data_IF_542373553791
#
_entry.id   IF_542373553791
#
_cell.length_a   1.000
_cell.length_b   1.000
_cell.length_c   1.000
_cell.angle_alpha   90.00
_cell.angle_beta   90.00
_cell.angle_gamma   90.00
#
_symmetry.space_group_name_H-M   'P 1'
#
loop_
_entity.id
_entity.type
_entity.pdbx_description
1 polymer ?
#
# COMPACT_ATOMS: atom_id res chain seq x y z
N UNK A 1 -26.26 -7.50 -25.70
CA UNK A 1 -25.22 -7.04 -25.25
C UNK A 1 -24.87 -6.78 -24.17
N UNK A 2 -23.91 -6.98 -22.92
CA UNK A 2 -23.53 -6.65 -21.39
C UNK A 2 -23.73 -4.99 -21.60
N UNK A 3 -24.17 -4.02 -20.84
CA UNK A 3 -24.09 -2.77 -21.08
C UNK A 3 -22.45 -2.49 -20.74
N UNK A 4 -21.70 -1.61 -21.80
CA UNK A 4 -20.51 -1.57 -21.66
C UNK A 4 -19.92 -1.02 -20.04
N UNK A 5 -18.83 -1.73 -19.56
CA UNK A 5 -18.72 -1.35 -18.06
C UNK A 5 -18.03 -0.08 -17.26
N UNK A 6 -18.62 0.56 -16.76
CA UNK A 6 -18.46 1.63 -15.95
C UNK A 6 -17.35 1.98 -15.08
N UNK A 7 -16.90 3.08 -15.11
CA UNK A 7 -15.74 3.52 -13.67
C UNK A 7 -16.59 4.94 -12.97
N UNK A 8 -16.82 4.97 -11.92
CA UNK A 8 -17.07 5.98 -10.84
C UNK A 8 -15.77 6.13 -10.39
N UNK A 9 -15.13 7.36 -10.43
CA UNK A 9 -14.01 8.35 -9.73
C UNK A 9 -14.82 8.91 -9.01
N UNK A 10 -14.51 8.66 -7.62
CA UNK A 10 -14.67 9.37 -6.45
C UNK A 10 -13.21 10.39 -6.58
N UNK A 11 -13.42 11.78 -6.41
CA UNK A 11 -13.19 13.02 -6.08
C UNK A 11 -12.88 13.51 -4.43
N UNK A 12 -12.40 13.42 -3.74
CA UNK A 12 -12.60 13.99 -2.70
C UNK A 12 -11.39 15.28 -2.38
N UNK A 13 -12.35 16.58 -2.66
CA UNK A 13 -11.78 17.73 -1.94
C UNK A 13 -11.76 18.44 -0.83
N UNK A 14 -10.81 19.38 -0.45
CA UNK A 14 -11.27 20.26 1.03
C UNK A 14 -9.94 21.38 0.39
N UNK A 15 -10.52 23.01 0.13
CA UNK A 15 -9.70 24.07 -0.33
C UNK A 15 -8.98 24.12 -1.64
N UNK A 16 -7.97 24.51 -1.17
CA UNK A 16 -6.95 23.94 -2.68
C UNK A 16 -7.24 24.08 -4.34
N UNK A 17 -8.58 25.04 -4.60
CA UNK A 17 -8.98 25.25 -5.62
C UNK A 17 -8.47 25.11 -7.23
N UNK A 18 -6.73 25.62 -6.98
CA UNK A 18 -6.21 25.42 -8.07
C UNK A 18 -5.81 23.73 -8.03
N UNK A 19 -5.33 23.25 -7.23
CA UNK A 19 -4.80 21.46 -6.92
C UNK A 19 -5.96 20.63 -7.70
N UNK A 20 -7.40 21.30 -7.06
CA UNK A 20 -8.58 20.76 -7.50
C UNK A 20 -8.96 21.04 -8.85
N UNK A 21 -8.61 22.08 -10.11
CA UNK A 21 -8.49 22.36 -11.08
C UNK A 21 -7.80 21.01 -11.78
N UNK A 22 -6.78 21.36 -11.71
CA UNK A 22 -6.06 20.21 -12.05
C UNK A 22 -6.18 18.88 -12.50
N UNK A 23 -6.18 18.45 -10.78
CA UNK A 23 -6.59 17.00 -10.78
C UNK A 23 -8.10 16.47 -11.73
N UNK A 24 -8.98 17.57 -11.38
CA UNK A 24 -10.59 17.37 -12.41
C UNK A 24 -10.36 17.77 -13.77
N UNK A 25 -9.70 18.32 -14.13
CA UNK A 25 -9.20 18.39 -15.87
C UNK A 25 -8.86 17.22 -15.88
N UNK A 26 -7.31 17.06 -15.42
CA UNK A 26 -7.11 15.45 -15.99
C UNK A 26 -7.74 14.49 -15.76
N UNK A 27 -8.52 14.21 -14.30
CA UNK A 27 -9.61 13.04 -14.47
C UNK A 27 -10.12 12.95 -15.82
N UNK A 28 -10.68 14.21 -16.20
CA UNK A 28 -11.59 13.97 -17.53
C UNK A 28 -10.87 13.98 -19.00
N UNK A 29 -9.77 14.40 -19.06
CA UNK A 29 -9.05 14.84 -20.13
C UNK A 29 -8.02 12.95 -20.45
N UNK A 30 -7.26 12.46 -19.68
CA UNK A 30 -7.13 11.13 -19.49
C UNK A 30 -7.48 10.26 -19.28
N UNK A 31 -8.64 10.07 -19.37
CA UNK A 31 -9.59 9.10 -18.94
C UNK A 31 -10.57 8.96 -20.38
N UNK A 32 -10.41 7.89 -21.17
CA UNK A 32 -11.34 7.22 -22.01
C UNK A 32 -12.19 6.41 -21.91
N UNK A 33 -11.86 5.84 -21.08
CA UNK A 33 -12.76 4.90 -20.26
C UNK A 33 -14.80 5.24 -19.92
N UNK A 34 -15.72 4.58 -19.92
CA UNK A 34 -16.76 5.13 -19.50
C UNK A 34 -17.10 5.82 -18.05
N UNK A 35 -17.06 7.08 -18.05
CA UNK A 35 -16.84 7.50 -16.56
C UNK A 35 -18.06 7.99 -16.05
N UNK A 36 -17.99 7.74 -14.75
CA UNK A 36 -19.04 8.80 -14.11
C UNK A 36 -17.74 9.47 -12.88
N UNK A 37 -17.98 10.90 -12.51
CA UNK A 37 -17.18 11.54 -11.61
C UNK A 37 -18.23 12.28 -10.66
N UNK A 38 -18.00 11.85 -9.36
CA UNK A 38 -18.46 12.00 -7.82
C UNK A 38 -17.36 13.09 -7.47
N UNK A 39 -17.32 14.20 -7.06
CA UNK A 39 -16.62 14.96 -6.49
C UNK A 39 -17.42 15.51 -5.20
N UNK A 40 -16.97 15.08 -4.08
CA UNK A 40 -17.33 15.13 -2.63
C UNK A 40 -16.20 16.41 -1.88
N UNK A 41 -16.95 17.53 -1.93
CA UNK A 41 -16.27 18.91 -1.25
C UNK A 41 -16.45 18.45 -0.01
N UNK A 42 -15.37 18.72 0.91
CA UNK A 42 -15.79 17.98 2.57
C UNK A 42 -15.45 19.89 3.07
N UNK A 43 -16.42 20.72 2.79
CA UNK A 43 -16.49 21.80 3.54
C UNK A 43 -15.40 22.89 2.96
N UNK A 44 -15.08 23.16 2.12
CA UNK A 44 -14.34 23.86 1.50
C UNK A 44 -15.11 25.41 1.45
N UNK A 45 -13.92 26.42 1.49
CA UNK A 45 -14.27 28.24 1.58
C UNK A 45 -13.44 28.71 0.93
N UNK A 46 -12.53 27.90 -0.31
CA UNK A 46 -11.87 29.12 -1.45
C UNK A 46 -12.63 29.44 -2.63
N UNK A 47 -13.89 29.36 -2.70
CA UNK A 47 -14.15 29.50 -3.49
C UNK A 47 -14.70 27.80 -4.91
N UNK A 48 -14.13 27.09 -3.94
CA UNK A 48 -13.90 25.77 -4.62
C UNK A 48 -16.02 25.25 -5.11
N UNK A 49 -16.86 25.54 -4.04
CA UNK A 49 -18.30 24.76 -4.44
C UNK A 49 -18.70 25.58 -5.57
N UNK A 50 -18.44 26.91 -5.93
CA UNK A 50 -18.66 27.80 -6.78
C UNK A 50 -18.48 27.24 -7.57
N UNK A 51 -16.96 26.95 -8.13
CA UNK A 51 -16.38 26.42 -9.04
C UNK A 51 -16.66 25.00 -9.80
N UNK A 52 -16.88 23.98 -8.67
CA UNK A 52 -17.36 22.97 -9.01
C UNK A 52 -18.67 22.82 -9.85
N UNK A 53 -19.63 23.75 -9.38
CA UNK A 53 -20.70 23.99 -10.46
C UNK A 53 -20.10 24.46 -11.54
N UNK A 54 -19.93 25.14 -11.71
CA UNK A 54 -19.72 25.97 -12.90
C UNK A 54 -18.69 24.65 -13.85
N UNK A 55 -17.58 24.10 -13.45
CA UNK A 55 -16.78 22.29 -13.90
C UNK A 55 -17.82 21.61 -14.70
N UNK A 56 -19.13 21.05 -13.73
CA UNK A 56 -20.24 20.12 -13.52
C UNK A 56 -21.01 20.36 -14.66
N UNK A 57 -21.20 21.67 -15.16
CA UNK A 57 -21.90 21.80 -16.86
C UNK A 57 -20.95 22.10 -17.74
N UNK A 58 -19.65 22.17 -17.32
CA UNK A 58 -18.32 22.04 -18.59
C UNK A 58 -17.98 21.01 -19.22
N UNK A 59 -17.93 20.16 -17.91
CA UNK A 59 -18.15 18.46 -18.90
C UNK A 59 -18.72 17.64 -19.18
N UNK A 60 -20.28 18.03 -19.17
CA UNK A 60 -21.64 17.79 -19.95
C UNK A 60 -21.11 17.39 -20.84
N UNK A 61 -21.23 16.04 -20.97
CA UNK A 61 -21.16 15.24 -22.30
C UNK A 61 -19.81 14.20 -22.49
N UNK A 62 -18.86 14.98 -22.06
CA UNK A 62 -17.68 14.21 -21.50
C UNK A 62 -17.67 13.03 -20.20
N UNK A 63 -18.29 13.46 -19.55
CA UNK A 63 -18.83 12.59 -17.98
C UNK A 63 -19.82 13.17 -17.24
N UNK A 64 -20.62 12.01 -16.72
CA UNK A 64 -21.77 12.64 -15.85
C UNK A 64 -21.07 12.92 -14.40
N UNK A 65 -21.61 14.42 -14.37
CA UNK A 65 -20.89 14.82 -12.18
C UNK A 65 -22.03 14.54 -11.38
N UNK A 66 -21.35 14.51 -10.46
CA UNK A 66 -22.29 14.48 -9.35
C UNK A 66 -21.75 15.12 -8.17
N UNK A 67 -22.00 16.27 -7.23
CA UNK A 67 -21.18 17.03 -6.31
C UNK A 67 -22.16 16.74 -5.01
N UNK A 68 -20.94 16.17 -4.32
CA UNK A 68 -21.38 16.39 -2.74
C UNK A 68 -20.96 17.85 -2.05
N UNK A 69 -21.59 18.75 -1.63
CA UNK A 69 -21.09 19.99 -1.03
C UNK A 69 -21.47 19.71 0.73
N UNK A 70 -20.42 19.59 1.30
CA UNK A 70 -20.74 19.21 3.02
C UNK A 70 -20.55 20.77 3.26
N UNK A 71 -20.90 21.15 4.21
CA UNK A 71 -21.38 22.34 5.28
C UNK A 71 -19.73 22.50 5.83
N UNK A 72 -19.33 21.06 6.59
CA UNK A 72 -18.18 21.27 7.36
C UNK A 72 -17.08 19.82 6.79
N UNK A 73 -16.32 20.13 7.01
CA UNK A 73 -15.33 19.05 6.88
C UNK A 73 -15.38 17.69 8.14
N UNK A 74 -15.74 16.42 7.06
CA UNK A 74 -16.73 15.22 8.36
C UNK A 74 -15.32 14.29 8.32
N UNK A 75 -13.87 14.63 7.76
CA UNK A 75 -12.74 14.01 7.59
C UNK A 75 -13.08 12.91 6.29
N UNK A 76 -11.52 12.85 6.20
CA UNK A 76 -11.71 11.47 4.60
C UNK A 76 -12.28 10.79 4.67
N UNK A 77 -12.29 9.53 5.31
CA UNK A 77 -13.25 8.60 5.27
C UNK A 77 -14.54 8.46 5.02
N UNK A 78 -15.26 9.41 5.87
CA UNK A 78 -16.87 9.44 6.09
C UNK A 78 -17.25 10.30 4.30
N UNK A 79 -16.17 11.41 4.29
CA UNK A 79 -16.22 11.99 2.76
C UNK A 79 -16.22 10.90 1.74
N UNK A 80 -14.85 10.44 2.02
CA UNK A 80 -14.68 9.36 0.63
C UNK A 80 -15.57 8.05 0.61
N UNK A 81 -16.10 7.25 1.76
CA UNK A 81 -17.53 6.23 1.86
C UNK A 81 -18.40 6.99 1.15
N UNK A 82 -19.32 8.19 1.31
CA UNK A 82 -20.42 8.85 0.79
C UNK A 82 -20.22 9.11 -0.90
N UNK A 83 -19.10 9.08 -1.41
CA UNK A 83 -18.91 9.11 -2.48
C UNK A 83 -19.19 7.84 -3.07
N UNK A 84 -18.69 6.83 -2.27
CA UNK A 84 -18.27 5.11 -2.90
C UNK A 84 -19.95 4.49 -2.89
N UNK A 85 -20.63 5.18 -1.89
CA UNK A 85 -22.33 4.67 -2.03
C UNK A 85 -22.83 5.31 -2.92
N UNK A 86 -22.48 6.71 -3.57
CA UNK A 86 -23.25 7.47 -4.41
C UNK A 86 -22.66 6.50 -6.02
N UNK A 87 -21.45 5.90 -6.35
CA UNK A 87 -21.01 5.10 -6.91
C UNK A 87 -22.13 4.19 -7.94
N UNK A 88 -22.13 4.03 -9.30
CA UNK A 88 -22.61 2.99 -9.86
C UNK A 88 -21.93 2.24 -10.41
N UNK A 89 -20.99 2.74 -10.75
CA UNK A 89 -19.77 1.88 -11.93
C UNK A 89 -18.99 0.36 -11.28
N UNK A 90 -19.23 -0.41 -12.16
CA UNK A 90 -18.63 -1.85 -12.28
C UNK A 90 -17.13 -1.73 -11.40
N UNK A 91 -16.33 -0.52 -11.48
CA UNK A 91 -15.16 0.01 -10.80
C UNK A 91 -15.39 1.18 -9.85
N UNK A 92 -14.93 1.07 -9.02
CA UNK A 92 -14.98 2.39 -7.92
C UNK A 92 -13.65 2.68 -7.98
N UNK A 93 -13.22 4.13 -8.54
CA UNK A 93 -11.74 4.56 -8.08
C UNK A 93 -11.90 5.68 -6.95
N UNK A 94 -10.68 5.90 -5.99
CA UNK A 94 -10.62 7.11 -4.96
C UNK A 94 -9.28 7.93 -5.88
N UNK A 95 -9.68 9.51 -5.84
CA UNK A 95 -8.79 10.19 -5.64
C UNK A 95 -8.24 11.52 -5.30
N UNK A 96 -7.93 11.54 -4.30
CA UNK A 96 -7.21 13.09 -3.95
C UNK A 96 -7.34 14.28 -4.66
N UNK A 97 -7.50 15.61 -4.50
CA UNK A 97 -7.55 16.84 -5.11
C UNK A 97 -5.94 17.14 -5.38
N UNK A 98 -5.20 16.97 -5.17
CA UNK A 98 -3.44 16.99 -5.28
C UNK A 98 -3.04 16.27 -6.18
N UNK A 99 -4.32 15.11 -6.45
CA UNK A 99 -3.17 14.01 -7.43
C UNK A 99 -4.00 14.27 -9.43
N UNK A 100 -2.96 14.28 -10.21
CA UNK A 100 -3.01 14.60 -11.44
C UNK A 100 -2.67 12.91 -12.38
N UNK A 101 -3.60 12.53 -12.36
CA UNK A 101 -3.23 11.20 -13.13
C UNK A 101 -2.94 11.34 -14.40
N UNK A 102 -2.31 10.29 -14.64
CA UNK A 102 -1.38 10.07 -16.12
C UNK A 102 -2.57 9.57 -16.84
N UNK A 103 -1.97 9.94 -18.28
CA UNK A 103 -2.83 9.41 -19.16
C UNK A 103 -3.12 7.82 -19.39
N UNK A 104 -4.58 7.25 -19.29
CA UNK A 104 -5.33 6.04 -19.54
C UNK A 104 -4.96 5.37 -17.70
N UNK A 105 -4.93 5.87 -17.01
CA UNK A 105 -5.05 5.42 -15.58
C UNK A 105 -6.16 4.40 -15.29
N UNK A 106 -7.36 5.36 -15.55
CA UNK A 106 -8.51 4.43 -14.99
C UNK A 106 -8.34 2.54 -15.99
N UNK A 107 -8.04 3.12 -17.33
CA UNK A 107 -8.12 2.03 -18.06
C UNK A 107 -6.99 0.75 -17.46
N UNK A 108 -6.00 1.30 -16.95
CA UNK A 108 -4.98 0.74 -16.21
C UNK A 108 -5.23 -0.34 -15.47
N UNK A 109 -5.83 0.46 -14.46
CA UNK A 109 -6.44 0.29 -13.24
C UNK A 109 -7.51 -1.30 -13.45
N UNK A 110 -8.40 -0.90 -14.45
CA UNK A 110 -9.59 -2.16 -14.82
C UNK A 110 -8.75 -3.47 -15.14
N UNK A 111 -7.25 -2.81 -16.80
CA UNK A 111 -7.45 -4.07 -16.60
C UNK A 111 -6.47 -4.52 -15.64
N UNK A 112 -5.54 -4.45 -14.71
CA UNK A 112 -5.33 -4.76 -14.37
C UNK A 112 -5.98 -5.49 -12.94
N UNK A 113 -7.50 -4.97 -12.19
CA UNK A 113 -8.11 -5.48 -11.88
C UNK A 113 -9.34 -7.01 -12.68
N UNK A 114 -9.17 -6.65 -14.03
CA UNK A 114 -9.69 -7.69 -14.86
C UNK A 114 -8.55 -9.11 -15.33
N UNK A 115 -7.53 -8.63 -15.52
CA UNK A 115 -6.47 -9.69 -15.55
C UNK A 115 -6.07 -10.63 -14.31
N UNK A 116 -6.49 -10.71 -13.49
CA UNK A 116 -6.45 -11.36 -12.29
C UNK A 116 -7.17 -11.28 -11.46
N UNK A 117 -8.23 -12.20 -10.86
CA UNK A 117 -9.62 -12.27 -9.63
C UNK A 117 -9.15 -12.02 -8.74
N UNK A 118 -7.99 -12.65 -8.29
CA UNK A 118 -6.95 -12.45 -7.07
C UNK A 118 -6.77 -11.02 -6.93
N UNK A 119 -6.68 -9.77 -7.82
CA UNK A 119 -6.38 -8.60 -6.89
C UNK A 119 -8.15 -7.42 -6.72
N UNK A 120 -7.85 -7.68 -5.40
CA UNK A 120 -9.02 -6.49 -4.91
C UNK A 120 -8.79 -4.89 -5.61
N UNK A 121 -8.24 -4.56 -5.13
CA UNK A 121 -7.07 -3.16 -4.94
C UNK A 121 -6.19 -2.85 -5.96
N UNK A 122 -6.44 -1.92 -6.60
CA UNK A 122 -4.85 -1.59 -7.45
C UNK A 122 -4.83 0.29 -7.35
N UNK A 123 -3.18 0.69 -7.08
CA UNK A 123 -3.23 2.10 -7.05
C UNK A 123 -2.49 2.43 -8.18
N UNK A 124 -2.71 3.55 -8.23
CA UNK A 124 -1.53 4.63 -9.15
C UNK A 124 -0.51 5.08 -8.40
N UNK A 125 0.94 4.27 -8.69
CA UNK A 125 1.88 5.40 -7.50
C UNK A 125 1.95 7.50 -8.16
N UNK A 126 2.42 7.61 -7.14
CA UNK A 126 2.24 9.33 -7.63
C UNK A 126 3.95 10.15 -7.08
N UNK A 127 4.01 10.86 -7.23
CA UNK A 127 5.78 11.62 -7.61
C UNK A 127 6.48 12.02 -5.58
N UNK A 128 5.49 11.92 -5.04
CA UNK A 128 6.03 12.40 -3.33
C UNK A 128 6.34 10.72 -3.32
N UNK A 129 5.93 9.68 -3.73
CA UNK A 129 6.72 8.31 -3.52
C UNK A 129 8.25 8.29 -4.88
N UNK A 130 8.90 8.61 -4.13
CA UNK A 130 10.08 8.38 -4.90
C UNK A 130 10.17 6.96 -4.96
N UNK A 131 10.57 6.49 -6.17
CA UNK A 131 10.63 4.88 -6.83
C UNK A 131 11.93 4.32 -5.62
N UNK A 132 12.26 4.93 -5.40
CA UNK A 132 13.38 4.48 -3.90
C UNK A 132 12.65 3.93 -3.05
N UNK A 133 11.64 4.12 -2.06
CA UNK A 133 11.03 3.42 -1.34
C UNK A 133 9.68 2.76 -1.81
N UNK A 134 9.54 2.27 -3.53
CA UNK A 134 8.76 1.64 -3.17
C UNK A 134 9.31 -0.15 -2.78
N UNK A 135 8.12 -0.98 -2.31
CA UNK A 135 8.35 -2.23 -1.47
C UNK A 135 8.31 -3.00 -3.06
N UNK A 136 9.04 -3.84 -3.08
CA UNK A 136 9.27 -4.60 -4.52
C UNK A 136 8.16 -5.49 -4.71
N UNK A 137 7.56 -5.05 -6.13
CA UNK A 137 6.22 -5.51 -6.67
C UNK A 137 6.99 -7.18 -7.04
N UNK A 138 6.82 -8.16 -6.17
CA UNK A 138 6.95 -9.23 -6.43
C UNK A 138 5.84 -9.78 -7.26
N UNK A 139 5.87 -9.83 -9.47
CA UNK A 139 4.40 -10.14 -10.02
C UNK A 139 3.50 -9.08 -9.70
N UNK A 140 3.96 -7.58 -9.33
CA UNK A 140 2.68 -6.70 -9.52
C UNK A 140 2.55 -6.35 -8.15
N UNK A 141 2.19 -7.33 -7.03
CA UNK A 141 2.14 -7.63 -5.58
C UNK A 141 2.94 -6.73 -4.70
N UNK A 142 2.70 -5.75 -4.10
CA UNK A 142 3.40 -4.35 -3.22
C UNK A 142 3.94 -5.72 -1.73
N UNK A 143 4.88 -5.71 -1.12
CA UNK A 143 5.06 -6.42 0.11
C UNK A 143 5.62 -5.42 0.80
N UNK A 144 4.61 -4.90 1.21
CA UNK A 144 4.91 -3.95 2.98
C UNK A 144 5.04 -4.49 3.77
N UNK A 145 5.70 -4.17 4.86
CA UNK A 145 6.87 -5.16 6.20
C UNK A 145 5.29 -5.69 6.80
N UNK A 146 4.44 -5.67 6.21
CA UNK A 146 3.25 -6.69 7.12
C UNK A 146 2.79 -8.08 6.00
N UNK A 147 3.13 -7.80 4.69
CA UNK A 147 2.48 -8.78 3.21
C UNK A 147 1.78 -7.98 2.82
N UNK A 148 0.52 -7.01 3.65
CA UNK A 148 -0.16 -6.15 2.83
C UNK A 148 0.38 -4.77 2.43
N UNK A 149 0.23 -4.95 0.71
CA UNK A 149 0.69 -3.50 -0.48
C UNK A 149 -0.08 -2.87 0.21
N UNK A 150 0.67 -1.97 0.66
CA UNK A 150 -0.02 -0.37 0.44
C UNK A 150 -0.20 0.54 -1.04
N UNK A 151 -1.45 -0.33 -1.88
CA UNK A 151 -1.61 -0.07 -2.85
C UNK A 151 -2.98 1.04 -2.36
N UNK A 152 -3.63 0.93 -1.36
CA UNK A 152 -4.72 2.16 -0.83
C UNK A 152 -4.03 3.51 -0.66
N UNK A 153 -3.94 4.56 -1.43
CA UNK A 153 -3.43 5.59 -1.60
C UNK A 153 -4.16 6.90 -1.64
N UNK A 154 -3.22 8.20 -2.20
CA UNK A 154 -3.94 9.02 -2.78
C UNK A 154 -4.98 8.96 -4.30
N UNK A 155 -4.72 8.01 -4.70
CA UNK A 155 -5.07 7.06 -6.22
C UNK A 155 -4.93 5.51 -6.23
N UNK A 156 -6.48 5.35 -6.35
CA UNK A 156 -6.64 3.82 -6.43
C UNK A 156 -8.09 3.18 -6.41
N UNK A 157 -8.18 2.18 -7.07
CA UNK A 157 -9.65 1.66 -7.67
C UNK A 157 -9.52 0.14 -7.49
N UNK A 158 -10.84 -0.17 -7.05
CA UNK A 158 -11.40 -1.56 -6.99
C UNK A 158 -12.48 -2.27 -7.58
N UNK A 159 -12.85 -3.30 -7.79
CA UNK A 159 -14.55 -3.47 -7.95
C UNK A 159 -15.46 -3.52 -7.41
N UNK A 160 -16.82 -2.82 -7.20
CA UNK A 160 -17.90 -2.70 -6.28
C UNK A 160 -17.76 -4.14 -5.87
N UNK A 161 -18.06 -4.75 -5.99
CA UNK A 161 -18.07 -6.53 -5.51
C UNK A 161 -17.04 -6.40 -4.19
N UNK A 162 -15.83 -5.81 -4.57
CA UNK A 162 -14.98 -5.96 -3.37
C UNK A 162 -15.55 -5.28 -2.12
N UNK A 163 -16.49 -4.36 -2.02
CA UNK A 163 -17.70 -3.44 -0.65
C UNK A 163 -18.12 -4.31 -0.01
N UNK A 164 -18.71 -5.74 -1.01
CA UNK A 164 -19.88 -6.27 -0.49
C UNK A 164 -19.24 -7.38 0.22
N UNK A 165 -17.88 -7.50 0.46
CA UNK A 165 -17.08 -8.91 1.41
C UNK A 165 -16.29 -7.80 2.05
N UNK A 166 -15.71 -6.71 1.96
CA UNK A 166 -14.37 -6.02 2.79
C UNK A 166 -14.95 -5.11 3.28
N UNK A 167 -16.57 -4.18 3.02
CA UNK A 167 -17.21 -3.15 3.38
C UNK A 167 -16.09 -1.83 3.08
N UNK A 168 -16.71 -0.96 3.61
CA UNK A 168 -15.81 0.86 3.44
C UNK A 168 -14.67 0.91 4.04
N UNK A 169 -14.15 2.29 3.54
CA UNK A 169 -13.13 2.62 4.72
C UNK A 169 -13.46 3.15 5.45
N UNK A 170 -12.56 2.65 7.19
CA UNK A 170 -12.75 2.56 8.52
C UNK A 170 -13.19 4.49 8.59
N UNK A 171 -14.42 4.96 9.48
CA UNK A 171 -14.62 6.15 9.78
C UNK A 171 -14.12 6.54 11.24
N UNK A 172 -13.98 5.54 11.97
CA UNK A 172 -13.63 5.70 13.38
C UNK A 172 -11.91 6.61 13.57
N UNK A 173 -11.16 6.81 12.44
CA UNK A 173 -9.77 7.68 12.44
C UNK A 173 -9.91 8.69 12.61
N UNK A 174 -11.32 9.52 12.30
CA UNK A 174 -11.80 11.29 12.72
C UNK A 174 -11.51 11.90 11.56
N UNK A 175 -10.68 12.71 11.42
CA UNK A 175 -10.34 13.71 10.37
C UNK A 175 -9.51 12.95 9.32
N UNK A 176 -8.20 12.57 9.80
CA UNK A 176 -7.15 11.77 9.04
C UNK A 176 -6.46 11.02 9.41
N UNK A 177 -5.69 9.99 8.63
CA UNK A 177 -4.86 9.02 8.75
C UNK A 177 -5.23 7.30 8.58
N UNK A 178 -4.78 6.82 8.82
CA UNK A 178 -4.81 5.28 8.38
C UNK A 178 -5.22 4.48 8.17
N UNK A 179 -6.65 5.26 6.85
CA UNK A 179 -8.06 4.73 7.06
C UNK A 179 -7.61 4.22 5.48
N UNK A 180 -6.30 4.26 5.12
CA UNK A 180 -5.76 3.46 3.29
C UNK A 180 -5.46 2.75 3.76
N UNK A 181 -4.07 2.27 4.86
CA UNK A 181 -4.02 0.94 5.19
C UNK A 181 -4.19 0.35 5.78
N UNK A 182 -5.32 0.49 6.87
CA UNK A 182 -7.17 -0.22 7.16
C UNK A 182 -7.25 -1.04 5.95
N UNK A 183 -7.95 -0.23 5.18
CA UNK A 183 -8.41 -0.59 4.01
C UNK A 183 -7.31 -1.81 3.68
N UNK A 184 -6.39 -1.64 3.32
CA UNK A 184 -5.23 -2.58 2.52
C UNK A 184 -5.48 -3.63 3.27
N UNK A 185 -5.12 -3.91 4.80
CA UNK A 185 -5.16 -4.92 5.31
C UNK A 185 -6.28 -6.04 5.66
N UNK A 186 -7.79 -4.84 5.71
CA UNK A 186 -8.89 -5.94 5.16
C UNK A 186 -8.58 -6.31 3.84
N UNK A 187 -8.45 -5.90 3.10
CA UNK A 187 -8.85 -6.42 1.21
C UNK A 187 -8.07 -7.54 1.60
N UNK A 188 -6.72 -7.64 1.85
CA UNK A 188 -5.52 -8.78 2.39
C UNK A 188 -6.44 -9.59 2.95
N UNK A 189 -6.64 -9.95 4.26
CA UNK A 189 -7.54 -10.33 5.19
C UNK A 189 -8.25 -11.09 4.47
N UNK A 190 -9.35 -10.81 3.41
CA UNK A 190 -10.30 -10.85 2.39
C UNK A 190 -9.52 -12.33 1.51
N UNK A 191 -8.50 -12.30 1.93
CA UNK A 191 -7.83 -12.96 0.27
C UNK A 191 -7.44 -12.64 -0.89
N UNK A 192 -6.83 -10.84 -0.86
CA UNK A 192 -6.83 -10.22 -2.30
C UNK A 192 -5.68 -9.97 -2.41
N UNK A 193 -5.32 -9.56 -3.31
CA UNK A 193 -3.80 -8.77 -3.74
C UNK A 193 -4.03 -7.23 -3.83
N UNK A 194 -3.49 -6.47 -3.13
CA UNK A 194 -2.97 -4.67 -2.89
C UNK A 194 -1.71 -4.61 -4.40
N UNK A 195 -2.12 -4.62 -5.54
CA UNK A 195 -0.79 -3.97 -6.50
C UNK A 195 -0.80 -2.91 -6.73
N UNK A 196 -0.27 -2.55 -7.41
CA UNK A 196 -0.17 -1.23 -8.35
C UNK A 196 -0.18 -1.18 -10.10
N UNK A 197 -1.06 -0.25 -10.68
CA UNK A 197 -1.24 -0.14 -12.15
C UNK A 197 0.31 0.11 -12.95
N UNK A 198 0.84 -0.44 -13.75
CA UNK A 198 2.57 -0.79 -14.15
C UNK A 198 2.33 0.19 -15.29
N UNK A 199 3.55 1.06 -14.88
CA UNK A 199 3.05 2.30 -15.80
C UNK A 199 2.53 3.65 -15.81
N UNK A 200 1.25 3.54 -14.47
CA UNK A 200 0.68 4.72 -14.35
C UNK A 200 1.46 5.45 -13.24
N UNK A 201 2.11 6.75 -13.09
CA UNK A 201 2.67 7.63 -12.67
C UNK A 201 1.84 8.98 -12.52
N UNK A 202 1.26 8.98 -11.27
CA UNK A 202 0.14 10.09 -11.05
C UNK A 202 1.36 11.47 -10.43
N UNK A 203 1.49 12.52 -10.81
CA UNK A 203 1.71 13.87 -10.32
C UNK A 203 1.14 14.20 -8.94
N UNK A 204 2.06 14.07 -7.83
CA UNK A 204 1.41 14.91 -6.74
C UNK A 204 2.10 16.34 -6.52
N UNK A 205 0.51 17.44 -6.62
CA UNK A 205 0.83 18.76 -6.68
C UNK A 205 1.27 19.29 -5.09
N UNK A 206 1.03 18.64 -4.37
CA UNK A 206 1.10 18.87 -2.80
C UNK A 206 2.55 18.28 -2.38
N UNK A 207 3.75 18.68 -3.22
CA UNK A 207 5.06 18.57 -2.41
C UNK A 207 5.37 19.55 -1.63
N UNK A 208 5.13 19.43 -0.77
CA UNK A 208 5.57 19.91 1.24
C UNK A 208 5.13 19.02 2.08
N UNK A 209 5.08 17.85 1.89
CA UNK A 209 4.47 16.56 2.92
C UNK A 209 5.16 15.72 3.55
N UNK A 210 6.76 15.74 3.07
CA UNK A 210 7.56 14.63 3.52
C UNK A 210 8.86 14.40 2.76
N UNK A 211 9.00 15.69 2.27
CA UNK A 211 11.00 15.92 1.68
C UNK A 211 10.95 17.91 2.18
N UNK A 212 11.97 17.86 3.08
CA UNK A 212 12.42 18.93 3.21
C UNK A 212 14.27 18.80 2.89
N UNK A 213 14.85 19.08 1.80
CA UNK A 213 16.46 19.87 2.25
C UNK A 213 16.61 21.04 1.62
N UNK A 214 15.58 21.22 0.99
CA UNK A 214 15.62 23.22 0.26
C UNK A 214 14.46 23.96 0.74
N UNK A 215 14.60 25.66 1.30
CA UNK A 215 14.60 26.06 1.86
C UNK A 215 13.05 26.75 1.11
N UNK A 216 11.92 26.29 1.45
CA UNK A 216 10.55 26.92 1.23
C UNK A 216 10.18 28.65 1.37
N UNK A 217 9.72 29.01 0.61
CA UNK A 217 9.36 30.11 0.02
C UNK A 217 7.92 30.21 1.11
N UNK A 218 7.87 31.32 1.91
CA UNK A 218 6.94 31.30 3.25
C UNK A 218 5.68 30.85 2.71
N UNK A 219 5.30 29.92 3.59
CA UNK A 219 4.50 29.32 3.60
C UNK A 219 3.05 29.94 4.67
N UNK A 220 1.88 30.32 3.87
CA UNK A 220 0.92 30.84 4.75
C UNK A 220 0.51 30.61 6.25
N UNK A 221 -0.01 31.50 7.04
CA UNK A 221 0.13 30.90 8.52
C UNK A 221 -1.17 29.06 8.54
N UNK A 222 -2.25 29.37 8.21
CA UNK A 222 -3.29 28.61 7.41
C UNK A 222 -2.42 27.07 7.18
N UNK A 223 -1.47 27.26 6.54
CA UNK A 223 -0.91 25.98 6.03
C UNK A 223 0.30 25.56 7.26
N UNK A 224 1.07 26.58 7.67
CA UNK A 224 1.72 26.27 9.07
C UNK A 224 0.63 25.26 10.22
N UNK A 225 -0.43 26.22 10.20
CA UNK A 225 -1.52 25.39 11.52
C UNK A 225 -1.98 23.84 11.07
N UNK A 226 -1.59 23.93 9.89
CA UNK A 226 -2.40 22.25 9.20
C UNK A 226 -1.00 21.49 9.10
N UNK A 227 0.03 21.79 9.15
CA UNK A 227 1.25 21.22 9.01
C UNK A 227 1.43 20.95 10.45
N UNK A 228 1.82 22.13 11.48
CA UNK A 228 1.87 21.88 12.83
C UNK A 228 0.70 20.77 13.44
N UNK A 229 -0.67 21.19 13.10
CA UNK A 229 -1.50 19.97 13.19
C UNK A 229 -1.39 18.60 13.01
N UNK A 230 -0.88 18.92 11.69
CA UNK A 230 -0.55 17.24 11.21
C UNK A 230 0.54 16.05 11.64
N UNK A 231 1.65 17.15 12.08
CA UNK A 231 3.07 16.43 12.68
C UNK A 231 2.28 16.07 14.13
N UNK A 232 1.76 17.37 15.14
CA UNK A 232 1.63 16.96 16.15
C UNK A 232 0.50 16.03 16.21
N UNK A 233 -0.73 15.68 15.63
CA UNK A 233 -1.20 14.43 15.07
C UNK A 233 -0.72 12.95 14.98
N UNK A 234 0.16 13.08 14.21
CA UNK A 234 0.91 12.01 13.97
C UNK A 234 1.82 11.42 14.98
N UNK A 235 2.44 12.57 15.46
CA UNK A 235 3.61 12.12 16.51
C UNK A 235 2.81 11.89 17.90
N UNK A 236 1.69 12.59 18.18
CA UNK A 236 0.97 12.15 18.99
C UNK A 236 -0.23 11.01 18.97
N UNK A 237 -0.29 10.98 17.98
CA UNK A 237 -1.23 9.21 17.62
C UNK A 237 -0.41 8.02 17.82
N UNK A 238 0.78 8.00 18.49
CA UNK A 238 1.79 6.72 19.35
C UNK A 238 0.45 5.88 20.40
N UNK A 239 -0.70 6.37 20.59
CA UNK A 239 -1.74 5.46 21.34
C UNK A 239 -2.50 5.55 20.37
N UNK A 240 -2.34 5.41 19.15
CA UNK A 240 -3.05 4.08 17.94
C UNK A 240 -2.62 3.18 18.11
N UNK A 241 -1.43 2.93 18.24
CA UNK A 241 -0.91 1.62 17.93
C UNK A 241 -1.89 0.85 19.32
N UNK A 242 -2.30 1.21 20.41
CA UNK A 242 -3.05 0.78 21.07
C UNK A 242 -4.41 0.41 20.30
N UNK A 243 -4.93 1.45 19.56
CA UNK A 243 -6.56 1.37 18.87
C UNK A 243 -6.42 0.31 17.82
N UNK A 244 -5.33 0.34 17.17
CA UNK A 244 -5.17 -0.17 15.87
C UNK A 244 -5.13 -1.81 16.54
N UNK A 245 -3.99 -2.06 17.68
CA UNK A 245 -4.20 -3.50 18.15
C UNK A 245 -5.20 -3.65 19.34
N UNK A 246 -6.25 -2.43 19.64
CA UNK A 246 -7.51 -2.82 20.37
C UNK A 246 -8.57 -3.07 19.60
N UNK A 247 -8.72 -2.88 18.08
CA UNK A 247 -9.47 -3.22 16.96
C UNK A 247 -9.49 -4.62 17.01
N UNK A 248 -7.81 -5.01 16.46
CA UNK A 248 -7.58 -6.10 16.01
C UNK A 248 -6.85 -6.86 17.61
N UNK A 249 -7.39 -6.44 18.50
CA UNK A 249 -7.14 -7.65 19.61
C UNK A 249 -7.39 -9.31 19.31
N UNK A 250 -6.39 -9.90 19.14
CA UNK A 250 -5.47 -11.01 18.72
C UNK A 250 -6.78 -12.31 19.46
N UNK A 251 -7.74 -12.12 20.08
CA UNK A 251 -7.93 -13.60 20.84
C UNK A 251 -9.48 -13.14 21.39
N UNK A 252 -9.94 -11.99 21.18
CA UNK A 252 -11.10 -11.88 22.03
C UNK A 252 -12.87 -11.58 21.86
N UNK A 253 -12.96 -11.26 20.59
CA UNK A 253 -14.06 -11.36 20.20
C UNK A 253 -14.14 -11.79 18.83
N UNK A 254 -14.80 -13.21 18.19
CA UNK A 254 -14.79 -13.45 17.24
C UNK A 254 -16.09 -12.45 16.65
N UNK A 255 -15.56 -11.96 15.77
CA UNK A 255 -16.18 -11.22 14.75
C UNK A 255 -16.92 -12.32 14.15
N UNK A 256 -17.97 -12.38 14.25
CA UNK A 256 -19.07 -13.48 13.60
C UNK A 256 -19.31 -12.61 11.82
N UNK A 257 -18.07 -12.92 11.62
CA UNK A 257 -18.19 -12.57 10.21
C UNK A 257 -18.77 -14.05 9.06
N UNK A 258 -20.03 -13.75 8.85
CA UNK A 258 -20.45 -14.91 8.11
C UNK A 258 -20.21 -15.08 6.88
N UNK A 259 -19.71 -15.92 5.82
CA UNK A 259 -18.62 -16.05 4.53
C UNK A 259 -17.18 -15.57 4.67
N UNK A 260 -16.70 -16.14 5.73
CA UNK A 260 -15.30 -17.01 5.25
C UNK A 260 -15.69 -17.52 4.29
N UNK A 261 -15.54 -17.74 2.66
CA UNK A 261 -15.03 -19.21 2.39
C UNK A 261 -14.22 -20.26 2.69
N UNK A 262 -15.19 -21.25 2.75
CA UNK A 262 -13.78 -22.23 3.16
C UNK A 262 -12.93 -21.70 2.47
N UNK A 263 -11.81 -22.10 3.20
CA UNK A 263 -10.25 -22.24 2.54
C UNK A 263 -10.63 -23.29 1.81
N UNK A 264 -9.81 -23.44 0.86
CA UNK A 264 -9.61 -24.66 -0.25
C UNK A 264 -9.69 -25.90 0.40
N UNK A 265 -11.02 -26.79 0.17
CA UNK A 265 -10.98 -28.01 1.02
C UNK A 265 -9.49 -28.80 1.12
N UNK A 266 -10.00 -29.73 2.30
CA UNK A 266 -8.28 -30.32 2.71
C UNK A 266 -7.73 -30.86 1.56
N UNK A 267 -8.42 -31.32 0.34
CA UNK A 267 -8.08 -32.01 -1.01
C UNK A 267 -6.95 -30.44 -1.93
N UNK A 268 -6.74 -29.58 -1.26
CA UNK A 268 -6.02 -28.26 -2.07
C UNK A 268 -4.83 -27.82 -1.00
N UNK A 269 -4.24 -28.23 0.10
CA UNK A 269 -3.82 -28.36 0.99
C UNK A 269 -2.39 -27.86 0.74
N UNK A 270 -1.63 -26.92 -0.10
CA UNK A 270 -0.31 -26.53 -0.17
C UNK A 270 0.56 -26.97 1.37
N UNK A 271 1.20 -28.32 1.11
CA UNK A 271 2.25 -28.51 2.27
C UNK A 271 3.63 -27.62 1.83
N UNK A 272 3.64 -26.45 2.69
CA UNK A 272 4.64 -25.17 2.95
C UNK A 272 6.20 -26.68 3.45
N UNK A 273 6.62 -26.46 1.89
CA UNK A 273 7.98 -27.32 2.27
C UNK A 273 9.06 -26.63 1.93
N UNK A 274 9.02 -25.34 1.72
CA UNK A 274 10.70 -24.83 1.52
C UNK A 274 10.19 -23.32 2.16
N UNK A 275 11.62 -22.66 2.75
CA UNK A 275 11.74 -21.39 3.49
C UNK A 275 13.05 -21.20 3.04
N UNK A 276 12.75 -19.45 2.77
CA UNK A 276 13.76 -18.53 2.23
C UNK A 276 14.00 -17.82 3.27
N UNK A 277 15.66 -17.88 3.45
CA UNK A 277 15.79 -16.67 4.61
C UNK A 277 16.37 -15.59 4.29
N UNK A 278 15.93 -14.48 4.14
CA UNK A 278 16.31 -13.23 3.58
C UNK A 278 17.00 -12.39 4.55
N UNK A 279 18.79 -11.82 4.46
CA UNK A 279 19.41 -11.40 5.59
C UNK A 279 19.88 -9.71 4.71
N UNK A 280 19.74 -9.33 5.60
CA UNK A 280 20.38 -7.71 5.03
C UNK A 280 21.71 -7.30 5.43
N UNK A 281 23.00 -7.54 4.46
CA UNK A 281 24.24 -7.08 5.31
C UNK A 281 24.53 -5.71 5.34
N UNK A 282 24.88 -4.79 6.30
CA UNK A 282 25.40 -3.16 6.77
C UNK A 282 26.51 -3.21 7.21
N UNK A 283 27.02 -4.15 7.79
CA UNK A 283 28.24 -4.12 8.94
C UNK A 283 29.11 -4.57 8.24
N UNK A 284 30.22 -4.95 9.59
CA UNK A 284 31.64 -5.66 8.69
C UNK A 284 31.57 -6.50 9.00
N UNK A 285 32.53 -7.73 8.67
CA UNK A 285 32.55 -9.14 8.22
C UNK A 285 32.04 -9.69 9.59
N UNK A 286 33.06 -9.27 10.69
CA UNK A 286 32.86 -9.85 11.61
C UNK A 286 31.40 -10.52 11.87
N UNK A 287 30.46 -9.38 12.13
CA UNK A 287 29.33 -9.36 12.54
C UNK A 287 28.21 -10.06 11.69
N UNK A 288 28.78 -9.56 10.46
CA UNK A 288 27.65 -10.91 9.09
C UNK A 288 28.36 -12.34 9.11
N UNK A 289 29.76 -12.51 9.72
CA UNK A 289 30.18 -13.74 9.85
C UNK A 289 29.09 -14.35 11.02
N UNK A 290 29.39 -13.99 12.54
CA UNK A 290 28.61 -14.39 13.57
C UNK A 290 26.79 -14.26 13.26
N UNK A 291 26.30 -13.55 12.35
CA UNK A 291 25.13 -13.79 12.26
C UNK A 291 24.40 -14.91 10.90
N UNK A 292 24.92 -15.46 10.08
CA UNK A 292 24.99 -16.25 9.56
C UNK A 292 24.75 -17.37 10.08
N UNK A 293 26.67 -17.62 11.04
CA UNK A 293 26.28 -19.04 11.68
C UNK A 293 25.50 -19.12 12.45
N UNK A 294 24.83 -18.28 13.70
CA UNK A 294 23.85 -18.74 14.38
C UNK A 294 22.76 -18.50 13.89
N UNK A 295 21.90 -18.33 12.45
CA UNK A 295 21.18 -18.66 11.61
C UNK A 295 21.33 -19.53 11.32
N UNK A 296 21.92 -20.71 10.16
CA UNK A 296 22.37 -21.41 9.96
C UNK A 296 22.36 -22.36 11.24
N UNK A 297 22.58 -22.76 12.36
CA UNK A 297 22.51 -23.15 13.46
C UNK A 297 20.71 -23.44 13.73
N UNK A 298 20.28 -22.14 14.20
CA UNK A 298 19.12 -22.10 14.04
C UNK A 298 17.99 -22.49 13.74
N UNK A 299 18.45 -22.33 12.28
CA UNK A 299 17.28 -23.04 11.22
C UNK A 299 17.64 -24.30 10.54
N UNK A 300 18.39 -24.88 10.71
CA UNK A 300 19.33 -26.52 10.15
C UNK A 300 19.14 -26.70 8.61
N UNK A 301 19.09 -27.83 8.45
CA UNK A 301 19.48 -28.39 7.17
C UNK A 301 18.06 -28.59 6.27
N UNK A 302 16.53 -28.05 6.31
CA UNK A 302 15.66 -27.81 5.43
C UNK A 302 16.19 -27.15 4.39
N UNK A 303 15.74 -27.84 3.21
CA UNK A 303 15.81 -26.69 2.01
C UNK A 303 15.83 -25.27 2.17
N UNK A 304 16.68 -24.45 2.71
CA UNK A 304 16.72 -23.33 3.03
C UNK A 304 17.80 -22.47 2.36
N UNK A 305 16.92 -21.70 1.46
CA UNK A 305 17.46 -21.18 0.20
C UNK A 305 17.95 -19.92 1.31
N UNK A 306 18.98 -19.22 1.33
CA UNK A 306 19.26 -18.16 1.86
C UNK A 306 19.78 -17.22 0.91
N UNK A 307 19.13 -16.02 0.96
CA UNK A 307 19.00 -14.48 0.35
C UNK A 307 20.01 -13.83 0.85
N UNK A 308 21.31 -13.03 0.82
CA UNK A 308 21.98 -12.01 1.35
C UNK A 308 22.03 -10.82 0.47
N UNK A 309 21.55 -9.74 1.00
CA UNK A 309 21.53 -8.78 0.46
C UNK A 309 22.53 -7.71 0.92
N UNK A 310 23.62 -7.41 0.27
CA UNK A 310 24.73 -6.44 0.18
C UNK A 310 24.82 -4.96 0.29
N UNK A 311 25.06 -4.24 1.11
CA UNK A 311 25.00 -2.77 0.68
C UNK A 311 26.27 -2.21 -0.20
N UNK A 312 27.03 -3.20 0.21
CA UNK A 312 28.53 -2.83 -0.75
C UNK A 312 28.99 -1.75 -0.07
N UNK A 313 28.89 -1.11 1.19
CA UNK A 313 29.65 -0.98 2.57
C UNK A 313 30.99 -0.97 2.83
N UNK A 314 30.98 -2.10 3.28
CA UNK A 314 31.88 -2.88 3.54
C UNK A 314 32.57 -4.09 3.04
N UNK A 315 33.49 -3.43 2.18
CA UNK A 315 34.28 -4.43 1.16
C UNK A 315 34.64 -5.81 1.55
N UNK A 316 35.57 -5.91 2.97
CA UNK A 316 35.09 -7.27 3.61
C UNK A 316 34.18 -8.20 3.78
N UNK A 317 32.84 -7.84 4.25
CA UNK A 317 31.72 -7.82 4.14
C UNK A 317 31.52 -8.64 2.34
N UNK A 318 31.79 -7.73 1.35
CA UNK A 318 31.17 -8.21 -0.20
C UNK A 318 32.21 -9.59 -0.26
N UNK A 319 33.37 -9.42 0.29
CA UNK A 319 34.36 -10.24 -0.41
C UNK A 319 33.92 -11.78 0.37
N UNK A 320 33.93 -11.53 2.04
CA UNK A 320 33.15 -12.79 2.84
C UNK A 320 31.65 -13.19 2.17
N UNK A 321 30.60 -12.87 1.73
CA UNK A 321 29.31 -12.91 1.15
C UNK A 321 29.43 -13.71 -0.32
N UNK A 322 30.60 -13.00 -1.26
CA UNK A 322 30.71 -13.46 -2.44
C UNK A 322 31.31 -15.06 -2.37
N UNK A 323 32.20 -15.13 -1.32
CA UNK A 323 33.09 -16.32 -0.69
C UNK A 323 31.78 -17.32 -0.48
N UNK A 324 31.03 -17.20 0.05
CA UNK A 324 30.05 -18.57 0.60
C UNK A 324 29.31 -19.35 -1.25
N UNK A 325 29.41 -20.37 -0.51
CA UNK A 325 28.63 -21.80 -1.45
C UNK A 325 27.33 -21.72 -0.56
N UNK A 326 26.04 -21.91 -1.91
CA UNK A 326 24.66 -22.47 -1.58
C UNK A 326 23.54 -21.14 -0.54
N UNK A 327 24.92 -19.68 -0.62
CA UNK A 327 23.93 -18.45 -0.72
C UNK A 327 23.78 -17.97 -1.92
N UNK A 328 22.73 -17.29 -2.21
CA UNK A 328 21.91 -16.11 -3.14
C UNK A 328 22.66 -14.76 -2.72
N UNK A 329 23.81 -14.18 -3.03
CA UNK A 329 24.45 -12.88 -2.84
C UNK A 329 23.88 -11.48 -4.00
N UNK A 330 22.88 -10.66 -3.29
CA UNK A 330 22.23 -9.43 -4.31
C UNK A 330 23.21 -8.26 -3.76
N UNK A 331 23.99 -7.64 -4.60
CA UNK A 331 24.44 -6.57 -3.98
C UNK A 331 23.75 -5.47 -4.58
N UNK A 332 23.51 -4.20 -3.35
CA UNK A 332 23.04 -3.03 -3.68
C UNK A 332 24.36 -1.72 -3.00
N UNK A 333 23.95 -1.11 -4.54
CA UNK A 333 25.64 0.27 -4.30
C UNK A 333 24.70 1.12 -3.13
N UNK A 334 26.01 1.29 -2.64
CA UNK A 334 26.07 2.13 -1.67
C UNK A 334 25.24 3.40 -1.96
N UNK A 335 25.35 4.01 -2.90
CA UNK A 335 24.64 5.36 -3.59
C UNK A 335 23.09 5.00 -3.51
N UNK A 336 22.21 3.78 -3.59
CA UNK A 336 21.02 3.20 -3.68
C UNK A 336 20.87 2.62 -2.89
N UNK A 337 21.47 2.44 -1.56
CA UNK A 337 20.96 2.09 0.02
C UNK A 337 19.92 2.77 0.68
N UNK A 338 19.15 1.83 0.68
CA UNK A 338 17.97 1.92 1.79
C UNK A 338 17.30 0.64 2.63
N UNK A 339 17.03 0.67 3.46
CA UNK A 339 16.65 -0.39 4.01
C UNK A 339 15.22 -1.13 3.54
N UNK A 340 14.12 -0.27 3.15
CA UNK A 340 13.36 -0.92 2.29
C UNK A 340 13.80 -1.42 0.88
N UNK A 341 14.84 -0.64 0.41
CA UNK A 341 15.68 -1.42 -0.93
C UNK A 341 15.93 -2.20 -0.56
N UNK A 342 16.52 -2.87 0.11
CA UNK A 342 17.56 -4.16 0.60
C UNK A 342 16.31 -5.02 0.95
N UNK A 343 15.32 -4.75 1.77
CA UNK A 343 14.55 -6.12 1.75
C UNK A 343 13.65 -6.51 0.72
N UNK A 344 13.14 -5.75 -0.39
CA UNK A 344 13.03 -5.53 -1.64
C UNK A 344 13.93 -6.30 -2.58
N UNK A 345 15.15 -6.02 -2.90
CA UNK A 345 15.64 -7.04 -3.48
C UNK A 345 16.02 -8.10 -3.11
N UNK A 346 16.05 -8.41 -1.35
CA UNK A 346 16.25 -9.97 -0.98
C UNK A 346 14.63 -10.45 -1.41
N UNK A 347 13.80 -10.03 -1.23
CA UNK A 347 12.47 -10.95 -1.22
C UNK A 347 11.97 -11.13 -2.43
N UNK A 348 12.47 -10.16 -3.42
CA UNK A 348 12.51 -10.48 -5.03
C UNK A 348 13.36 -11.46 -5.37
N UNK A 349 14.35 -12.10 -4.80
CA UNK A 349 14.99 -13.44 -5.23
C UNK A 349 14.64 -14.66 -4.10
N UNK A 350 13.72 -14.42 -3.18
CA UNK A 350 13.06 -15.50 -2.19
C UNK A 350 11.96 -16.22 -3.22
N UNK A 351 12.80 -18.16 -3.24
CA UNK A 351 11.62 -18.81 -3.95
C UNK A 351 10.86 -19.48 -2.86
N UNK A 352 11.22 -19.72 -1.77
CA UNK A 352 10.56 -20.65 -0.52
C UNK A 352 9.02 -19.95 -0.43
N UNK A 353 7.93 -21.01 0.15
CA UNK A 353 6.88 -21.01 0.52
C UNK A 353 6.86 -20.24 1.29
N UNK A 354 7.41 -19.80 2.60
CA UNK A 354 7.61 -18.84 3.54
C UNK A 354 8.98 -18.03 3.64
N UNK A 355 8.71 -16.92 3.51
CA UNK A 355 9.72 -16.32 3.74
C UNK A 355 9.96 -15.12 5.10
N UNK A 356 11.60 -15.66 5.80
CA UNK A 356 12.25 -14.97 7.13
C UNK A 356 12.89 -14.06 6.82
N UNK A 357 12.61 -12.74 7.61
CA UNK A 357 13.69 -11.56 7.45
C UNK A 357 14.62 -11.58 8.54
N UNK A 358 15.76 -11.59 8.92
CA UNK A 358 17.08 -10.92 9.48
C UNK A 358 17.37 -10.10 9.12
N UNK A 359 18.07 -9.36 10.03
CA UNK A 359 19.13 -7.76 9.77
C UNK A 359 20.56 -8.83 10.16
N UNK A 360 21.39 -8.00 9.44
CA UNK A 360 22.94 -8.10 10.20
C UNK A 360 23.21 -8.00 11.46
N UNK A 361 23.72 -8.60 12.33
CA UNK A 361 23.97 -8.02 14.07
C UNK A 361 22.76 -8.69 14.92
N UNK A 362 22.04 -9.59 14.06
CA UNK A 362 20.81 -10.20 15.16
C UNK A 362 21.65 -11.61 15.68
N UNK A 363 21.81 -12.24 16.90
CA UNK A 363 21.93 -13.61 17.36
C UNK A 363 20.99 -14.48 17.65
N UNK A 364 20.53 -14.99 16.82
CA UNK A 364 19.57 -16.32 16.99
C UNK A 364 19.57 -17.35 17.85
N UNK A 365 18.66 -17.83 19.31
CA UNK A 365 19.10 -19.08 20.10
C UNK A 365 18.09 -19.59 19.36
N UNK A 366 18.67 -21.28 19.90
CA UNK A 366 17.44 -22.31 20.07
C UNK A 366 17.34 -23.28 18.65
N UNK A 367 17.51 -23.80 18.13
CA UNK A 367 17.11 -24.87 17.36
C UNK A 367 15.89 -25.21 16.32
N UNK A 368 15.66 -25.56 15.11
CA UNK A 368 14.76 -26.11 15.16
C UNK A 368 13.48 -25.30 14.32
N UNK A 369 13.82 -23.73 14.19
CA UNK A 369 13.42 -23.02 13.94
C UNK A 369 12.31 -23.04 12.43
N UNK A 370 12.96 -23.29 11.50
CA UNK A 370 12.06 -23.53 10.23
C UNK A 370 10.97 -24.69 10.20
N UNK A 371 11.11 -25.41 11.28
CA UNK A 371 9.84 -26.37 11.15
C UNK A 371 9.00 -26.35 12.02
N UNK A 372 9.38 -24.95 13.28
CA UNK A 372 8.49 -24.60 14.19
C UNK A 372 7.35 -23.17 13.47
N UNK A 373 8.07 -22.76 12.43
CA UNK A 373 7.75 -21.48 11.57
C UNK A 373 6.65 -22.26 10.61
N UNK A 374 6.87 -23.26 9.77
CA UNK A 374 6.27 -24.08 8.83
C UNK A 374 4.71 -25.24 9.46
N UNK A 375 5.90 -25.22 10.75
CA UNK A 375 4.09 -25.81 11.88
C UNK A 375 3.35 -25.02 12.01
N UNK A 376 3.59 -23.50 12.21
CA UNK A 376 2.76 -22.31 12.73
C UNK A 376 1.74 -22.37 11.35
N UNK A 377 2.35 -22.66 10.28
CA UNK A 377 1.36 -22.05 8.85
C UNK A 377 0.85 -23.00 8.20
N UNK A 378 1.45 -24.29 9.12
CA UNK A 378 0.34 -25.33 8.62
C UNK A 378 -0.75 -25.63 9.57
N UNK A 379 -0.43 -25.37 10.72
CA UNK A 379 -2.23 -25.47 11.64
C UNK A 379 -2.58 -24.13 11.45
N UNK A 380 -2.35 -23.08 11.36
CA UNK A 380 -2.89 -21.68 10.83
C UNK A 380 -2.70 -20.98 9.48
N UNK A 381 -3.70 -22.13 8.20
CA UNK A 381 -3.17 -21.77 7.02
C UNK A 381 -3.87 -20.49 6.59
N UNK A 382 -4.66 -19.75 7.31
CA UNK A 382 -4.83 -18.38 7.14
C UNK A 382 -3.95 -17.70 7.77
N UNK A 383 -2.93 -17.50 8.43
CA UNK A 383 -2.08 -16.81 9.03
C UNK A 383 -1.15 -16.36 7.44
N UNK A 384 -0.87 -15.24 7.43
CA UNK A 384 0.06 -14.32 6.50
C UNK A 384 1.18 -14.09 6.87
N UNK A 385 1.05 -14.11 8.39
CA UNK A 385 3.05 -13.28 8.95
C UNK A 385 2.49 -13.94 10.29
N UNK A 386 3.85 -14.47 11.40
CA UNK A 386 4.33 -14.78 12.09
C UNK A 386 4.81 -14.21 13.05
#
# INVERSE_FOLDING_TARGET
>A
KKPEPLASVVVLTCNRLAMTQQCLQAVVENTRFPLELIVVDNGSTDGTPEWLQRFARLVKGRASVKLVLHPENAGISPAKNEGIRLARGDYVLCVDNDIVPPPSWVERIVERLDADPRVGCCAVANSAFRPSTWPATLGGVNVGVLGFGFAVCACFGFRRALLDEVGYQCEDYGRYGHEDVDYAVRVGRAGYLCVHAPGALARNLGETTMLLEEPITARTPAEDEYHAFKVAEVNSAWPIRERYFQHYQWGRRPLAVPYVRPMPTAATRREWQQLSLMVLFHEPASEARETLETLQCAFGELDLQIVCVDSGEYRDTTEYLHGLQGVTVEPLSTDRWTFMRALNTGAAKATGDALVFAQSGIRVAGTGWSEAILQAFARNPSLGLL
#
